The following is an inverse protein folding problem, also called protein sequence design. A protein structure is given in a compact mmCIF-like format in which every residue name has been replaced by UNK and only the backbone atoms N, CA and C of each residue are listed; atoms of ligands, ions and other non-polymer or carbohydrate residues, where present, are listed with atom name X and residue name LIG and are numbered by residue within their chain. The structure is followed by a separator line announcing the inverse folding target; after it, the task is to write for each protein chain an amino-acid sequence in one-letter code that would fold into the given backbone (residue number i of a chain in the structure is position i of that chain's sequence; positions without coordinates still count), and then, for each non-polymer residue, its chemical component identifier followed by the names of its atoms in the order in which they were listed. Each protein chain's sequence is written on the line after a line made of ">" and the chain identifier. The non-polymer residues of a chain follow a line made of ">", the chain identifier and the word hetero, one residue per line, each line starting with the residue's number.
data_IF_143341779583
#
_entry.id   IF_143341779583
#
_cell.length_a   1.000
_cell.length_b   1.000
_cell.length_c   1.000
_cell.angle_alpha   90.00
_cell.angle_beta   90.00
_cell.angle_gamma   90.00
#
_symmetry.space_group_name_H-M   'P 1'
#
loop_
_entity.id
_entity.type
_entity.pdbx_description
1 polymer ?
#
# COMPACT_ATOMS: atom_id res chain seq x y z
N UNK A 1 9.23 21.13 -37.85
CA UNK A 1 8.25 20.18 -37.36
C UNK A 1 9.16 19.23 -36.64
N UNK A 2 10.36 19.09 -36.36
CA UNK A 2 10.87 18.71 -35.57
C UNK A 2 11.08 18.62 -33.43
N UNK A 3 10.89 20.02 -33.46
CA UNK A 3 10.54 20.15 -31.75
C UNK A 3 9.44 19.69 -30.86
N UNK A 4 7.87 19.33 -31.96
CA UNK A 4 6.71 19.00 -31.22
C UNK A 4 7.26 17.73 -31.02
N UNK A 5 7.45 17.14 -32.02
CA UNK A 5 7.81 15.20 -31.97
C UNK A 5 8.75 14.82 -30.51
N UNK A 6 9.48 15.87 -30.65
CA UNK A 6 10.78 15.13 -29.43
C UNK A 6 10.17 15.67 -28.17
N UNK A 7 8.87 16.86 -28.25
CA UNK A 7 8.70 17.19 -27.19
C UNK A 7 7.76 16.42 -26.53
N UNK A 8 6.17 15.90 -27.58
CA UNK A 8 5.63 14.45 -27.27
C UNK A 8 6.60 13.46 -26.51
N UNK A 9 7.64 13.08 -27.53
CA UNK A 9 8.93 11.99 -26.76
C UNK A 9 9.19 11.41 -25.24
N UNK A 10 9.29 13.19 -25.02
CA UNK A 10 10.27 13.08 -23.72
C UNK A 10 8.76 13.15 -22.47
N UNK A 11 7.61 13.50 -23.03
CA UNK A 11 6.18 13.34 -22.08
C UNK A 11 6.09 12.00 -21.97
N UNK A 12 6.19 11.23 -23.15
CA UNK A 12 5.64 9.71 -23.19
C UNK A 12 6.55 8.87 -22.46
N UNK A 13 7.96 9.08 -22.35
CA UNK A 13 8.46 8.64 -21.48
C UNK A 13 9.04 8.63 -20.12
N UNK A 14 8.41 10.05 -19.85
CA UNK A 14 8.21 10.08 -18.59
C UNK A 14 6.75 9.70 -17.84
N UNK A 15 5.93 9.44 -18.86
CA UNK A 15 4.49 9.13 -17.98
C UNK A 15 4.87 7.36 -17.99
N UNK A 16 5.75 6.82 -18.68
CA UNK A 16 6.04 5.32 -18.49
C UNK A 16 7.02 5.14 -17.65
N UNK A 17 7.47 5.93 -17.46
CA UNK A 17 8.45 5.72 -15.97
C UNK A 17 7.92 6.15 -14.99
N UNK A 18 6.66 6.68 -14.83
CA UNK A 18 6.25 7.16 -13.50
C UNK A 18 5.24 6.03 -13.25
N UNK A 19 4.58 5.67 -14.43
CA UNK A 19 3.79 4.25 -14.19
C UNK A 19 4.47 3.27 -13.85
N UNK A 20 5.58 2.98 -14.44
CA UNK A 20 6.62 1.88 -13.66
C UNK A 20 7.29 2.32 -12.72
N UNK A 21 7.48 3.31 -11.93
CA UNK A 21 7.56 3.12 -10.89
C UNK A 21 6.63 3.21 -9.32
N UNK A 22 5.40 3.24 -9.98
CA UNK A 22 4.22 3.36 -9.31
C UNK A 22 3.75 1.50 -8.93
N UNK A 23 4.25 0.97 -10.25
CA UNK A 23 4.11 -0.26 -10.09
C UNK A 23 4.81 -0.88 -9.15
N UNK A 24 5.87 -0.49 -9.51
CA UNK A 24 7.28 -1.58 -8.34
C UNK A 24 6.64 -1.04 -6.73
N UNK A 25 6.14 0.36 -6.86
CA UNK A 25 6.31 0.71 -5.11
C UNK A 25 5.11 -0.15 -5.20
N UNK A 26 3.74 -0.14 -5.96
CA UNK A 26 2.58 -1.39 -5.14
C UNK A 26 3.24 -2.12 -4.76
N UNK A 27 4.12 -3.24 -5.73
CA UNK A 27 4.24 -4.67 -5.91
C UNK A 27 5.28 -4.96 -4.65
N UNK A 28 6.37 -3.77 -4.32
CA UNK A 28 7.33 -3.76 -3.15
C UNK A 28 6.19 -3.64 -2.22
N UNK A 29 5.66 -2.96 -1.62
CA UNK A 29 4.42 -2.89 -0.80
C UNK A 29 3.34 -4.12 -0.73
N UNK A 30 3.04 -4.55 -1.29
CA UNK A 30 2.16 -5.93 -1.68
C UNK A 30 3.28 -7.22 -1.22
N UNK A 31 4.28 -7.42 -1.48
CA UNK A 31 5.41 -8.40 -1.06
C UNK A 31 5.74 -7.82 0.41
N UNK A 32 5.94 -7.13 0.92
CA UNK A 32 5.90 -6.29 2.35
C UNK A 32 5.01 -7.10 3.15
N UNK A 33 3.29 -6.30 2.76
CA UNK A 33 2.38 -6.98 2.92
C UNK A 33 1.97 -8.61 3.56
N UNK A 34 2.32 -9.46 2.60
CA UNK A 34 2.27 -10.85 2.81
C UNK A 34 3.34 -11.15 3.48
N UNK A 35 4.53 -10.69 3.11
CA UNK A 35 5.66 -10.72 3.80
C UNK A 35 4.95 -10.68 5.77
N UNK A 36 4.64 -9.64 6.21
CA UNK A 36 4.04 -9.42 7.35
C UNK A 36 2.66 -10.11 8.02
N UNK A 37 2.08 -10.66 6.87
CA UNK A 37 1.26 -11.31 7.00
C UNK A 37 1.61 -12.88 7.28
N UNK A 38 2.45 -13.31 6.73
CA UNK A 38 3.64 -14.89 6.56
C UNK A 38 3.55 -14.59 8.21
N UNK A 39 4.54 -13.91 8.49
CA UNK A 39 5.16 -13.77 9.60
C UNK A 39 4.26 -14.04 10.68
N UNK A 40 2.77 -13.13 10.44
CA UNK A 40 2.03 -12.94 11.56
C UNK A 40 1.04 -14.19 11.94
N UNK A 41 1.27 -15.22 11.24
CA UNK A 41 0.19 -16.71 11.07
C UNK A 41 0.97 -17.47 12.41
N UNK A 42 1.65 -16.87 13.62
CA UNK A 42 2.40 -17.84 14.57
C UNK A 42 0.80 -18.50 15.09
N UNK A 43 0.84 -19.65 14.19
CA UNK A 43 -0.28 -20.58 15.23
C UNK A 43 -0.48 -21.01 16.17
N UNK A 44 0.76 -20.39 17.39
CA UNK A 44 0.20 -20.24 18.71
C UNK A 44 -0.72 -19.80 19.52
N UNK A 45 -1.59 -20.63 20.41
CA UNK A 45 -3.18 -20.03 20.99
C UNK A 45 -2.48 -19.28 22.00
N UNK A 46 -1.55 -18.84 22.08
CA UNK A 46 -1.17 -18.45 23.71
C UNK A 46 -1.18 -16.70 23.70
N UNK A 47 -2.20 -16.14 24.35
CA UNK A 47 -2.31 -14.92 24.99
C UNK A 47 -2.65 -13.89 23.81
N UNK A 48 -2.81 -12.76 24.18
CA UNK A 48 -3.48 -11.08 23.28
C UNK A 48 -2.92 -10.87 22.39
N UNK A 49 -3.78 -9.95 21.57
CA UNK A 49 -3.02 -9.40 20.26
C UNK A 49 -1.56 -8.36 20.50
N UNK A 50 -1.48 -8.23 21.51
CA UNK A 50 0.53 -7.99 21.21
C UNK A 50 1.57 -8.84 20.84
N UNK A 51 1.11 -9.90 20.31
CA UNK A 51 2.06 -11.07 19.35
C UNK A 51 1.62 -10.53 18.22
N UNK A 52 0.55 -10.46 17.91
CA UNK A 52 0.05 -10.01 16.21
C UNK A 52 0.73 -8.58 16.11
N UNK A 53 1.26 -8.00 16.49
CA UNK A 53 1.98 -7.11 16.14
C UNK A 53 3.78 -6.98 16.76
N UNK A 54 3.73 -8.22 17.37
CA UNK A 54 5.41 -8.45 17.09
C UNK A 54 5.59 -9.46 16.31
N UNK A 55 4.77 -10.09 15.74
CA UNK A 55 5.52 -11.27 14.32
C UNK A 55 5.11 -10.48 13.09
N UNK A 56 5.34 -9.43 13.20
CA UNK A 56 5.00 -8.60 11.71
C UNK A 56 3.62 -7.88 11.53
N UNK A 57 2.72 -8.23 12.25
CA UNK A 57 1.61 -7.02 11.93
C UNK A 57 1.96 -5.66 12.28
N UNK A 58 2.84 -5.36 13.10
CA UNK A 58 3.54 -3.81 12.59
C UNK A 58 4.14 -3.65 11.25
N UNK A 59 4.33 -4.23 10.84
CA UNK A 59 5.35 -4.20 8.90
C UNK A 59 3.89 -4.00 8.29
N UNK A 60 3.02 -4.60 7.94
CA UNK A 60 1.81 -4.43 7.67
C UNK A 60 1.24 -2.91 7.61
N UNK A 61 0.93 -2.33 8.74
CA UNK A 61 0.71 -1.41 9.55
C UNK A 61 1.34 -0.07 8.88
N UNK A 62 2.72 -0.34 9.17
CA UNK A 62 4.10 0.87 8.81
C UNK A 62 4.12 0.77 6.98
N UNK A 63 4.10 -0.55 6.72
CA UNK A 63 3.91 -0.44 5.08
C UNK A 63 2.83 0.06 4.61
N UNK A 64 1.29 -0.55 4.71
CA UNK A 64 0.16 0.34 4.25
C UNK A 64 -0.21 1.92 4.66
N UNK A 65 0.97 2.25 5.93
CA UNK A 65 0.70 3.69 5.96
C UNK A 65 1.58 4.37 5.26
N UNK A 66 2.59 3.97 4.55
CA UNK A 66 3.66 4.51 3.98
C UNK A 66 3.26 4.49 2.28
N UNK A 67 2.60 3.31 1.84
CA UNK A 67 2.17 3.29 0.83
C UNK A 67 1.01 4.27 0.21
N UNK A 68 -0.05 4.42 1.56
CA UNK A 68 -1.03 4.74 1.51
C UNK A 68 -0.81 6.10 1.35
N UNK A 69 0.01 6.97 2.34
CA UNK A 69 0.24 8.21 2.75
C UNK A 69 0.69 8.73 1.42
N UNK A 70 1.71 7.92 0.52
CA UNK A 70 1.86 8.84 -0.67
C UNK A 70 0.88 9.88 -1.85
N UNK A 71 -0.27 8.59 -1.66
CA UNK A 71 -1.59 8.62 -2.16
C UNK A 71 -2.45 10.19 -1.75
N UNK A 72 -2.14 10.08 -0.66
CA UNK A 72 -2.95 11.24 -0.01
C UNK A 72 -1.99 12.38 -0.40
N UNK A 73 -0.89 12.54 0.31
CA UNK A 73 0.59 13.61 -0.30
C UNK A 73 -0.22 14.04 -1.78
N UNK A 74 -0.13 13.32 -2.74
CA UNK A 74 -0.09 13.40 -4.36
C UNK A 74 -1.72 14.00 -4.04
N UNK A 75 -2.71 13.69 -3.57
CA UNK A 75 -4.05 14.29 -3.68
C UNK A 75 -3.61 15.77 -3.38
N UNK A 76 -3.02 15.99 -1.93
CA UNK A 76 -3.46 17.32 -1.64
C UNK A 76 -2.27 18.49 -2.20
N UNK A 77 -1.50 18.00 -2.87
CA UNK A 77 -1.05 18.46 -3.93
C UNK A 77 -0.95 18.80 -5.26
N UNK A 78 -2.03 17.78 -5.89
CA UNK A 78 -2.81 17.89 -7.50
C UNK A 78 -4.02 18.80 -7.15
N UNK A 79 -4.39 18.67 -5.61
CA UNK A 79 -5.75 18.86 -5.59
C UNK A 79 -6.80 19.01 -7.00
N UNK A 80 -6.79 17.59 -7.40
CA UNK A 80 -7.78 17.48 -7.75
C UNK A 80 -8.72 16.37 -7.83
N UNK A 81 -9.91 16.01 -8.27
CA UNK A 81 -10.72 14.74 -7.71
C UNK A 81 -10.71 13.41 -8.30
N UNK A 82 -9.83 13.20 -9.27
CA UNK A 82 -9.42 11.88 -9.43
C UNK A 82 -8.48 11.48 -8.25
N UNK A 83 -7.32 12.42 -7.64
CA UNK A 83 -6.50 12.44 -6.84
C UNK A 83 -7.26 12.04 -5.24
N UNK A 84 -7.83 12.60 -5.17
CA UNK A 84 -8.80 12.66 -4.22
C UNK A 84 -9.63 11.27 -3.49
N UNK A 85 -10.03 10.62 -4.88
CA UNK A 85 -10.79 9.73 -4.86
C UNK A 85 -9.62 8.52 -5.02
N UNK A 86 -8.64 8.52 -5.67
CA UNK A 86 -7.28 7.67 -5.46
C UNK A 86 -6.92 7.31 -4.36
N UNK A 87 -6.92 8.34 -3.30
CA UNK A 87 -6.03 8.60 -2.05
C UNK A 87 -7.13 7.97 -0.85
N UNK A 88 -8.53 8.18 -1.11
CA UNK A 88 -9.52 7.66 -0.19
C UNK A 88 -9.62 6.30 -0.32
N UNK A 89 -9.54 5.45 -1.71
CA UNK A 89 -9.52 4.20 -1.51
C UNK A 89 -8.44 3.55 -1.55
N UNK A 90 -7.13 4.14 -1.41
CA UNK A 90 -5.86 3.88 -0.81
C UNK A 90 -6.04 3.68 0.51
N UNK A 91 -6.35 4.54 1.18
CA UNK A 91 -6.54 4.65 3.01
C UNK A 91 -7.99 3.57 3.09
N UNK A 92 -9.01 3.12 2.49
CA UNK A 92 -10.03 2.04 2.93
C UNK A 92 -9.77 0.86 2.36
N UNK A 93 -8.78 0.58 1.49
CA UNK A 93 -7.71 -0.26 0.88
C UNK A 93 -7.42 -1.14 2.03
N UNK A 94 -6.58 0.07 2.32
CA UNK A 94 -5.76 -0.23 3.63
C UNK A 94 -6.25 -0.50 5.07
N UNK A 95 -7.30 0.24 5.41
CA UNK A 95 -8.04 -0.24 6.11
C UNK A 95 -8.98 -1.53 6.39
N UNK A 96 -9.24 -1.46 5.34
CA UNK A 96 -9.53 -2.89 5.46
C UNK A 96 -8.86 -4.49 5.35
N UNK A 97 -7.37 -3.93 4.83
CA UNK A 97 -6.47 -5.11 5.02
C UNK A 97 -6.28 -5.15 6.65
N UNK A 98 -5.88 -4.13 7.48
CA UNK A 98 -5.71 -4.24 8.76
C UNK A 98 -6.84 -5.06 9.44
N UNK A 99 -7.86 -4.49 9.07
CA UNK A 99 -9.61 -5.01 9.68
C UNK A 99 -8.94 -6.48 9.57
N UNK A 100 -9.32 -6.71 8.41
CA UNK A 100 -9.22 -8.24 8.14
C UNK A 100 -7.79 -9.17 8.61
N UNK A 101 -6.56 -8.39 8.90
CA UNK A 101 -5.77 -9.56 9.48
C UNK A 101 -6.24 -9.32 11.21
N UNK A 102 -6.89 -8.36 11.51
CA UNK A 102 -7.16 -8.48 13.42
C UNK A 102 -8.19 -9.67 13.60
N UNK A 103 -9.32 -9.63 12.38
CA UNK A 103 -10.36 -10.43 12.56
C UNK A 103 -10.40 -11.63 12.24
N UNK A 104 -8.72 -12.08 11.65
CA UNK A 104 -8.36 -13.67 11.44
C UNK A 104 -7.90 -14.21 12.55
N UNK A 105 -7.18 -13.13 13.24
CA UNK A 105 -6.36 -13.50 13.85
C UNK A 105 -7.33 -14.35 15.49
N UNK A 106 -8.43 -13.41 15.16
CA UNK A 106 -9.31 -13.74 16.63
C UNK A 106 -10.25 -15.19 15.85
N UNK A 107 -10.40 -15.43 14.87
CA UNK A 107 -10.90 -16.98 14.24
C UNK A 107 -9.66 -18.24 14.17
N UNK A 108 -8.56 -18.26 14.27
CA UNK A 108 -7.84 -19.19 14.58
C UNK A 108 -7.98 -20.10 15.65
N UNK A 109 -7.98 -18.94 17.10
CA UNK A 109 -7.83 -19.35 18.43
C UNK A 109 -8.86 -20.00 18.95
N UNK A 110 -9.99 -20.11 18.47
CA UNK A 110 -11.08 -21.24 18.93
C UNK A 110 -11.17 -22.01 19.15
#
# INVERSE_FOLDING_TARGET
>A
MSLRVQAQDVTIWRKIGVLFLALVWTLVAAALVLFGLWDSIDTSCDGPAERDMAGGGWLVIATLSVWSGAFVVCALRLRTVTAAVLATLSVVSSTLVVVNMLATASGLCW
#
